data_IF_160061466042
#
_entry.id   IF_160061466042
#
_cell.length_a   1.000
_cell.length_b   1.000
_cell.length_c   1.000
_cell.angle_alpha   90.00
_cell.angle_beta   90.00
_cell.angle_gamma   90.00
#
_symmetry.space_group_name_H-M   'P 1'
#
loop_
_entity.id
_entity.type
_entity.pdbx_description
1 polymer ?
#
# COMPACT_ATOMS: atom_id res chain seq x y z
N UNK A 1 26.29 -26.54 29.61
CA UNK A 1 26.97 -26.51 28.60
C UNK A 1 25.86 -26.99 27.05
N UNK A 2 24.53 -27.51 27.69
CA UNK A 2 23.74 -27.20 26.14
C UNK A 2 23.26 -26.19 25.40
N UNK A 3 23.12 -24.94 25.82
CA UNK A 3 23.32 -23.63 25.60
C UNK A 3 24.50 -23.27 24.35
N UNK A 4 25.68 -23.79 25.39
CA UNK A 4 26.51 -23.68 24.16
C UNK A 4 26.51 -24.31 22.81
N UNK A 5 26.08 -25.68 22.77
CA UNK A 5 25.90 -26.37 21.93
C UNK A 5 25.18 -26.69 20.97
N UNK A 6 24.12 -25.51 21.53
CA UNK A 6 23.27 -24.94 20.55
C UNK A 6 22.83 -23.71 19.78
N UNK A 7 23.80 -22.93 20.34
CA UNK A 7 24.76 -22.07 19.76
C UNK A 7 25.44 -22.57 18.38
N UNK A 8 26.48 -23.07 18.81
CA UNK A 8 27.31 -23.41 18.23
C UNK A 8 26.92 -24.60 16.60
N UNK A 9 25.37 -25.10 17.28
CA UNK A 9 24.39 -25.58 15.76
C UNK A 9 23.76 -24.54 15.29
N UNK A 10 23.37 -23.86 15.58
CA UNK A 10 22.59 -22.01 15.06
C UNK A 10 23.65 -22.35 14.32
N UNK A 11 25.12 -21.61 14.79
CA UNK A 11 26.23 -20.84 13.66
C UNK A 11 26.58 -21.59 12.75
N UNK A 12 26.58 -22.90 13.29
CA UNK A 12 26.51 -24.06 11.80
C UNK A 12 25.65 -24.26 10.92
N UNK A 13 24.27 -23.79 11.23
CA UNK A 13 23.29 -24.07 10.12
C UNK A 13 23.50 -22.48 9.95
N UNK A 14 23.90 -21.53 10.07
CA UNK A 14 24.09 -19.84 9.58
C UNK A 14 25.09 -20.35 8.19
N UNK A 15 25.96 -20.54 8.89
CA UNK A 15 27.27 -21.05 7.69
C UNK A 15 26.63 -21.62 6.31
N UNK A 16 25.83 -22.31 6.80
CA UNK A 16 25.58 -23.41 5.49
C UNK A 16 24.63 -23.00 4.85
N UNK A 17 23.82 -21.85 4.90
CA UNK A 17 22.87 -21.33 4.70
C UNK A 17 23.42 -20.21 3.52
N UNK A 18 24.55 -20.04 4.08
CA UNK A 18 25.55 -18.48 2.86
C UNK A 18 26.18 -19.42 1.73
N UNK A 19 26.03 -20.67 1.66
CA UNK A 19 26.64 -21.81 0.80
C UNK A 19 25.64 -22.30 -0.31
N UNK A 20 24.24 -21.79 0.10
CA UNK A 20 23.60 -21.93 -0.87
C UNK A 20 23.34 -21.10 -1.62
N UNK A 21 22.95 -21.10 -2.99
CA UNK A 21 23.05 -20.07 -3.83
C UNK A 21 21.67 -18.86 -3.18
N UNK A 22 22.29 -17.83 -2.81
CA UNK A 22 21.76 -16.42 -2.32
C UNK A 22 20.45 -16.67 -3.10
N UNK A 23 19.09 -16.88 -2.38
CA UNK A 23 17.85 -16.96 -3.33
C UNK A 23 17.70 -15.38 -3.56
N UNK A 24 17.99 -15.38 -4.69
CA UNK A 24 17.58 -13.54 -5.30
C UNK A 24 16.25 -13.45 -4.93
N UNK A 25 16.18 -12.72 -3.93
CA UNK A 25 14.49 -12.43 -3.77
C UNK A 25 13.65 -12.11 -5.21
N UNK A 26 12.90 -13.22 -4.67
CA UNK A 26 12.12 -13.24 -6.61
C UNK A 26 11.67 -11.92 -6.92
N UNK A 27 12.29 -11.92 -8.09
CA UNK A 27 12.50 -10.36 -8.60
C UNK A 27 10.74 -10.39 -8.64
N UNK A 28 10.58 -9.13 -7.88
CA UNK A 28 9.04 -8.57 -8.04
C UNK A 28 8.70 -8.29 -9.48
N UNK A 29 7.63 -9.13 -10.00
CA UNK A 29 6.82 -9.15 -11.40
C UNK A 29 6.91 -7.31 -11.40
N UNK A 30 7.83 -6.78 -11.80
CA UNK A 30 7.33 -5.28 -11.85
C UNK A 30 6.46 -4.79 -12.77
N UNK A 31 5.47 -5.85 -13.05
CA UNK A 31 4.12 -5.95 -14.30
C UNK A 31 3.26 -4.44 -13.98
N UNK A 32 3.74 -3.22 -14.70
CA UNK A 32 2.87 -2.23 -14.52
C UNK A 32 2.78 -2.01 -13.26
N UNK A 33 3.55 -0.96 -13.44
CA UNK A 33 3.73 -0.06 -11.87
C UNK A 33 2.48 1.05 -11.61
N UNK A 34 1.71 1.17 -12.75
CA UNK A 34 0.44 1.75 -12.45
C UNK A 34 -0.77 1.11 -12.24
N UNK A 35 -0.75 0.01 -12.62
CA UNK A 35 -1.83 -1.28 -12.54
C UNK A 35 -1.85 -1.33 -11.06
N UNK A 36 -0.65 -1.91 -10.56
CA UNK A 36 -0.69 -2.36 -8.91
C UNK A 36 -0.86 -0.85 -8.23
N UNK A 37 -0.22 -0.02 -8.59
CA UNK A 37 -0.62 1.58 -7.89
C UNK A 37 -1.94 1.85 -8.13
N UNK A 38 -2.64 1.23 -9.24
CA UNK A 38 -3.85 2.02 -9.52
C UNK A 38 -4.99 1.25 -8.56
N UNK A 39 -4.66 -0.45 -8.31
CA UNK A 39 -5.46 -1.02 -7.59
C UNK A 39 -5.27 -1.12 -6.28
N UNK A 40 -3.91 -0.93 -5.72
CA UNK A 40 -3.41 0.02 -4.20
C UNK A 40 -4.92 0.86 -4.19
N UNK A 41 -4.78 2.05 -5.05
CA UNK A 41 -5.66 2.94 -4.91
C UNK A 41 -7.03 2.58 -4.03
N UNK A 42 -7.53 1.69 -5.27
CA UNK A 42 -8.57 1.48 -5.30
C UNK A 42 -9.31 0.21 -3.92
N UNK A 43 -8.34 -0.27 -4.25
CA UNK A 43 -8.29 -1.31 -2.21
C UNK A 43 -8.14 -0.45 -1.29
N UNK A 44 -7.45 0.66 -1.38
CA UNK A 44 -6.73 1.63 0.21
C UNK A 44 -8.49 2.24 0.45
N UNK A 45 -9.06 3.15 -1.08
CA UNK A 45 -10.26 3.90 -0.88
C UNK A 45 -11.77 3.19 -0.40
N UNK A 46 -11.70 1.53 -0.31
CA UNK A 46 -12.45 0.69 -0.61
C UNK A 46 -12.27 0.37 0.94
N UNK A 47 -11.50 0.29 1.65
CA UNK A 47 -11.01 -0.08 3.03
C UNK A 47 -11.33 1.03 3.59
N UNK A 48 -11.18 2.20 3.31
CA UNK A 48 -11.58 3.43 3.98
C UNK A 48 -13.02 3.80 3.98
N UNK A 49 -13.39 3.47 2.88
CA UNK A 49 -14.90 3.30 3.62
C UNK A 49 -15.97 2.58 3.78
N UNK A 50 -15.32 0.74 4.35
CA UNK A 50 -15.69 0.10 5.03
C UNK A 50 -15.05 0.69 6.84
N UNK A 51 -14.16 1.14 6.81
CA UNK A 51 -13.50 1.28 7.94
C UNK A 51 -14.52 2.39 8.72
N UNK A 52 -15.11 3.44 7.36
CA UNK A 52 -16.17 4.86 7.69
C UNK A 52 -17.58 3.86 8.27
N UNK A 53 -17.83 3.04 7.47
CA UNK A 53 -19.54 2.04 7.91
C UNK A 53 -19.00 1.51 9.04
N UNK A 54 -17.76 1.04 9.85
CA UNK A 54 -17.89 0.05 10.64
C UNK A 54 -18.42 1.21 11.80
N UNK A 55 -16.87 2.56 11.72
CA UNK A 55 -17.75 3.52 13.29
C UNK A 55 -19.12 3.61 13.30
N UNK A 56 -19.67 4.10 12.18
CA UNK A 56 -21.11 4.32 12.31
C UNK A 56 -21.86 3.30 12.62
N UNK A 57 -21.29 1.84 12.58
CA UNK A 57 -22.51 0.98 13.00
C UNK A 57 -21.85 0.60 14.41
N UNK A 58 -20.71 1.05 14.87
CA UNK A 58 -20.29 0.69 16.25
C UNK A 58 -20.70 2.16 17.03
N UNK A 59 -20.92 3.08 16.77
CA UNK A 59 -21.75 4.43 17.12
C UNK A 59 -22.76 4.10 18.38
N UNK A 60 -22.42 2.74 19.48
CA UNK A 60 -23.85 2.94 19.79
C UNK A 60 -23.89 3.89 21.62
N UNK A 61 -23.20 5.04 21.18
CA UNK A 61 -23.48 5.80 22.77
C UNK A 61 -24.23 7.15 22.43
N UNK A 62 -24.83 6.91 21.27
CA UNK A 62 -25.68 8.39 20.94
C UNK A 62 -27.10 8.45 21.13
N UNK A 63 -27.60 9.24 22.16
CA UNK A 63 -29.00 8.73 22.82
C UNK A 63 -29.74 8.59 22.06
N UNK A 64 -30.07 9.00 20.93
CA UNK A 64 -31.47 9.48 20.07
C UNK A 64 -30.94 8.86 18.81
N UNK A 65 -30.15 7.25 19.22
CA UNK A 65 -29.93 6.60 16.99
C UNK A 65 -31.32 5.93 16.96
N UNK A 66 -32.75 6.84 17.20
CA UNK A 66 -33.48 5.47 16.11
C UNK A 66 -33.59 4.66 15.42
N UNK A 67 -33.47 3.79 15.16
CA UNK A 67 -33.19 2.37 14.49
C UNK A 67 -32.94 2.44 12.75
N UNK A 68 -33.08 3.30 12.51
CA UNK A 68 -32.28 3.63 10.94
C UNK A 68 -30.80 3.01 10.76
N UNK A 69 -31.20 1.38 10.57
CA UNK A 69 -29.74 0.93 10.02
C UNK A 69 -28.56 1.73 9.29
N UNK A 70 -29.15 2.63 8.60
CA UNK A 70 -28.09 3.28 7.90
C UNK A 70 -27.74 4.65 7.68
N UNK A 71 -27.60 5.70 8.59
CA UNK A 71 -27.35 6.72 8.48
C UNK A 71 -26.34 7.26 7.75
N UNK A 72 -26.32 7.03 6.68
CA UNK A 72 -25.47 7.75 5.35
C UNK A 72 -25.59 9.42 5.66
N UNK A 73 -26.50 9.86 5.98
CA UNK A 73 -26.19 11.29 6.17
C UNK A 73 -25.30 11.96 7.58
N UNK A 74 -25.27 11.45 8.07
CA UNK A 74 -23.82 11.67 9.34
C UNK A 74 -22.32 11.35 8.72
N UNK A 75 -22.58 10.85 7.77
CA UNK A 75 -21.18 10.83 6.90
C UNK A 75 -20.61 12.33 6.72
N UNK A 76 -19.86 13.08 7.03
CA UNK A 76 -19.11 14.16 6.85
C UNK A 76 -18.09 13.77 5.47
N UNK A 77 -18.76 14.59 4.56
CA UNK A 77 -18.71 14.12 3.13
C UNK A 77 -17.04 15.19 3.21
N UNK A 78 -17.17 16.36 4.18
CA UNK A 78 -15.63 17.00 3.78
C UNK A 78 -14.55 16.10 4.02
N UNK A 79 -14.60 15.45 4.70
CA UNK A 79 -13.63 14.46 5.35
C UNK A 79 -13.39 13.32 4.78
N UNK A 80 -14.50 12.74 3.93
CA UNK A 80 -14.53 11.55 2.83
C UNK A 80 -13.54 12.01 1.66
N UNK A 81 -13.76 13.63 1.06
CA UNK A 81 -13.03 14.38 0.32
C UNK A 81 -11.25 14.48 0.41
N UNK A 82 -11.29 14.77 1.77
CA UNK A 82 -10.19 14.84 2.13
C UNK A 82 -9.00 13.48 1.94
N UNK A 83 -9.89 12.52 2.17
CA UNK A 83 -8.84 10.98 2.48
C UNK A 83 -9.00 10.95 1.11
N UNK A 84 -9.58 10.91 -0.01
CA UNK A 84 -9.85 10.64 -1.07
C UNK A 84 -8.66 11.27 -1.82
N UNK A 85 -8.34 12.91 -1.68
CA UNK A 85 -8.04 13.40 -2.04
C UNK A 85 -6.34 13.42 -1.73
N UNK A 86 -5.82 12.76 -0.86
CA UNK A 86 -5.15 12.22 0.20
C UNK A 86 -4.36 11.20 -0.51
N UNK A 87 -5.09 9.99 -1.01
CA UNK A 87 -4.99 8.84 -1.60
C UNK A 87 -4.89 8.99 -3.05
N UNK A 88 -5.34 10.20 -3.54
CA UNK A 88 -4.67 10.29 -5.23
C UNK A 88 -3.46 11.05 -5.23
N UNK A 89 -3.06 11.45 -4.48
CA UNK A 89 -1.19 11.77 -4.51
C UNK A 89 -0.94 11.04 -5.47
N UNK A 90 -0.17 10.02 -4.73
CA UNK A 90 0.49 8.85 -5.41
C UNK A 90 0.05 8.38 -6.66
N UNK A 91 -1.37 8.43 -7.19
CA UNK A 91 -1.86 7.72 -8.01
C UNK A 91 -1.42 8.71 -9.33
N UNK A 92 -1.83 10.00 -8.47
CA UNK A 92 -1.37 11.50 -10.03
C UNK A 92 -0.11 11.45 -10.19
N UNK A 93 1.05 11.09 -9.11
CA UNK A 93 2.62 11.10 -9.97
C UNK A 93 2.72 9.78 -10.39
N UNK A 94 2.05 8.79 -10.00
CA UNK A 94 2.32 7.32 -11.43
C UNK A 94 1.42 8.23 -12.85
N UNK A 95 0.01 8.45 -12.93
CA UNK A 95 -0.42 8.81 -14.00
C UNK A 95 0.45 9.85 -14.64
N UNK A 96 1.09 11.06 -14.41
CA UNK A 96 1.82 11.76 -14.62
C UNK A 96 2.93 11.16 -15.55
N UNK A 97 3.69 10.51 -14.67
CA UNK A 97 4.71 9.92 -15.06
C UNK A 97 4.74 8.49 -16.39
N UNK A 98 3.35 7.59 -16.62
CA UNK A 98 2.78 7.29 -17.47
C UNK A 98 2.61 8.21 -19.26
N UNK A 99 2.00 9.11 -18.37
CA UNK A 99 1.66 10.33 -19.59
C UNK A 99 3.01 10.34 -20.32
N UNK A 100 4.02 11.30 -19.45
CA UNK A 100 5.12 11.87 -19.56
C UNK A 100 6.05 10.27 -20.46
N UNK A 101 5.93 9.52 -20.40
CA UNK A 101 6.39 8.10 -21.15
C UNK A 101 5.89 8.00 -22.54
N UNK A 102 4.47 8.24 -22.72
CA UNK A 102 3.96 7.97 -23.96
C UNK A 102 4.08 9.52 -24.89
N UNK A 103 4.43 10.52 -24.12
CA UNK A 103 4.58 11.87 -24.57
C UNK A 103 5.56 12.20 -25.40
N UNK A 104 7.06 11.29 -24.19
CA UNK A 104 8.75 11.92 -24.39
C UNK A 104 9.53 10.41 -25.36
N UNK A 105 10.45 11.15 -26.63
CA UNK A 105 11.02 9.35 -26.77
C UNK A 105 11.88 9.30 -25.40
N UNK A 106 12.50 8.05 -25.38
CA UNK A 106 12.64 6.91 -24.53
C UNK A 106 14.05 7.14 -23.88
N UNK A 107 14.81 8.14 -24.79
CA UNK A 107 15.99 8.92 -24.19
C UNK A 107 16.09 9.94 -22.95
N UNK A 108 14.94 10.40 -22.37
CA UNK A 108 14.87 11.29 -21.28
C UNK A 108 14.34 10.22 -20.18
N UNK A 109 14.15 8.86 -20.08
CA UNK A 109 14.05 7.92 -18.94
C UNK A 109 15.63 8.05 -17.77
N UNK A 110 16.36 8.10 -18.30
CA UNK A 110 17.33 8.67 -17.53
C UNK A 110 17.31 9.66 -16.59
N UNK A 111 16.76 10.74 -17.13
CA UNK A 111 16.93 12.03 -16.16
C UNK A 111 15.83 12.07 -15.31
N UNK A 112 14.82 11.76 -15.76
CA UNK A 112 13.26 11.50 -14.28
C UNK A 112 13.62 10.65 -13.98
N UNK A 113 14.31 9.22 -14.25
CA UNK A 113 14.94 8.11 -12.97
C UNK A 113 15.32 8.77 -11.99
N UNK A 114 16.52 10.09 -11.72
CA UNK A 114 16.95 10.43 -11.18
C UNK A 114 15.98 11.74 -9.89
N UNK A 115 15.05 12.01 -10.47
CA UNK A 115 14.29 12.69 -9.86
C UNK A 115 13.32 12.89 -8.90
N UNK A 116 12.84 11.22 -8.99
CA UNK A 116 11.77 10.57 -8.91
C UNK A 116 12.32 9.71 -7.46
N UNK A 117 13.62 9.22 -7.21
CA UNK A 117 14.62 9.20 -5.76
C UNK A 117 14.51 9.76 -5.13
#
# INVERSE_FOLDING_TARGET
MEFFNFLADCLKKMKSDDTLPRVTSPRMYNDGNITFEGLMVVFASFSTYLQYLNIYRSVWWLPNSNYTLWKIHLIDYQVVIFILAMHCRRFIYCLITWVFHMLCPQNYWKFIRLFIR
#
